data_IF_925848634449
#
_entry.id   IF_925848634449
#
_cell.length_a   1.000
_cell.length_b   1.000
_cell.length_c   1.000
_cell.angle_alpha   90.00
_cell.angle_beta   90.00
_cell.angle_gamma   90.00
#
_symmetry.space_group_name_H-M   'P 1'
#
loop_
_entity.id
_entity.type
_entity.pdbx_description
1 polymer ?
#
# COMPACT_ATOMS: atom_id res chain seq x y z
N UNK A 1 -12.73 18.39 -19.81
CA UNK A 1 -11.40 18.21 -19.03
C UNK A 1 -11.41 17.29 -17.90
N UNK A 2 -12.41 17.65 -16.83
CA UNK A 2 -12.38 17.29 -15.39
C UNK A 2 -13.06 15.64 -15.69
N UNK A 3 -14.42 15.90 -16.62
CA UNK A 3 -15.19 14.47 -17.25
C UNK A 3 -14.76 13.56 -18.18
N UNK A 4 -13.67 14.61 -18.71
CA UNK A 4 -12.59 13.82 -19.72
C UNK A 4 -11.76 12.62 -18.69
N UNK A 5 -11.42 13.17 -18.49
CA UNK A 5 -9.84 12.82 -17.20
C UNK A 5 -10.66 11.56 -16.37
N UNK A 6 -12.23 11.72 -16.36
CA UNK A 6 -12.99 11.00 -15.31
C UNK A 6 -13.19 9.17 -16.05
N UNK A 7 -13.86 9.59 -17.27
CA UNK A 7 -14.14 8.78 -18.29
C UNK A 7 -12.90 8.04 -18.78
N UNK A 8 -11.60 8.49 -19.00
CA UNK A 8 -10.37 7.93 -18.86
C UNK A 8 -9.81 7.37 -18.10
N UNK A 9 -10.59 7.27 -16.83
CA UNK A 9 -9.85 6.72 -15.61
C UNK A 9 -10.89 5.48 -15.92
N UNK A 10 -12.17 5.46 -15.90
CA UNK A 10 -12.68 4.78 -16.30
C UNK A 10 -12.94 3.40 -17.14
N UNK A 11 -12.03 3.74 -17.95
CA UNK A 11 -11.64 3.24 -19.26
C UNK A 11 -9.95 2.67 -18.97
N UNK A 12 -10.07 2.83 -17.92
CA UNK A 12 -8.28 2.25 -17.52
C UNK A 12 -7.18 3.19 -18.30
N UNK A 13 -7.41 3.79 -18.80
CA UNK A 13 -6.46 5.07 -19.36
C UNK A 13 -6.06 5.63 -18.61
N UNK A 14 -5.19 5.26 -17.23
CA UNK A 14 -4.34 6.20 -16.55
C UNK A 14 -3.42 7.23 -16.81
N UNK A 15 -2.94 6.72 -18.05
CA UNK A 15 -1.70 7.64 -18.21
C UNK A 15 -2.70 9.05 -19.08
N UNK A 16 -3.21 8.45 -19.81
CA UNK A 16 -4.37 9.54 -20.40
C UNK A 16 -5.15 10.79 -19.45
N UNK A 17 -5.57 9.82 -18.62
CA UNK A 17 -6.30 10.82 -17.12
C UNK A 17 -5.17 11.80 -16.83
N UNK A 18 -4.38 11.03 -16.43
CA UNK A 18 -3.20 12.08 -15.77
C UNK A 18 -2.42 13.45 -16.56
N UNK A 19 -1.99 12.91 -18.20
CA UNK A 19 -1.98 13.70 -18.71
C UNK A 19 -3.11 15.14 -19.28
N UNK A 20 -3.89 15.11 -19.08
CA UNK A 20 -5.25 15.66 -19.15
C UNK A 20 -5.33 16.57 -17.70
N UNK A 21 -4.87 15.90 -16.49
CA UNK A 21 -5.25 16.59 -15.34
C UNK A 21 -4.21 17.73 -14.86
N UNK A 22 -3.21 17.17 -15.81
CA UNK A 22 -1.73 18.01 -15.55
C UNK A 22 -1.28 19.02 -16.07
N UNK A 23 -0.84 18.51 -17.73
CA UNK A 23 -1.30 19.66 -18.64
C UNK A 23 -2.57 19.93 -19.39
N UNK A 24 -3.47 19.48 -19.79
CA UNK A 24 -4.60 20.38 -20.33
C UNK A 24 -5.48 21.06 -19.68
N UNK A 25 -5.40 21.31 -18.46
CA UNK A 25 -6.03 22.39 -17.21
C UNK A 25 -5.19 23.16 -16.76
N UNK A 26 -5.74 24.42 -16.34
CA UNK A 26 -5.54 25.42 -15.96
C UNK A 26 -4.71 24.95 -14.33
N UNK A 27 -3.64 25.91 -13.90
CA UNK A 27 -3.28 25.43 -12.22
C UNK A 27 -4.59 26.19 -11.32
N UNK A 28 -5.24 26.91 -11.67
CA UNK A 28 -6.09 27.13 -10.96
C UNK A 28 -7.17 25.92 -10.80
N UNK A 29 -7.31 25.36 -12.07
CA UNK A 29 -8.39 23.87 -11.85
C UNK A 29 -7.84 22.50 -11.44
N UNK A 30 -6.30 22.98 -11.57
CA UNK A 30 -5.43 21.63 -10.70
C UNK A 30 -5.58 21.76 -8.72
N UNK A 31 -5.31 22.86 -8.61
CA UNK A 31 -5.75 23.28 -7.03
C UNK A 31 -7.26 22.77 -6.53
N UNK A 32 -7.89 23.26 -7.25
CA UNK A 32 -9.41 22.41 -7.05
C UNK A 32 -9.22 21.02 -6.54
N UNK A 33 -10.20 20.63 -5.20
CA UNK A 33 -10.25 19.61 -4.93
C UNK A 33 -10.71 18.62 -5.74
N UNK A 34 -11.16 18.77 -6.42
CA UNK A 34 -11.98 17.66 -7.07
C UNK A 34 -11.26 17.20 -8.59
N UNK A 35 -9.94 18.16 -8.51
CA UNK A 35 -9.26 17.74 -9.83
C UNK A 35 -7.62 16.83 -8.85
N UNK A 36 -7.86 17.41 -7.74
CA UNK A 36 -6.49 16.42 -7.01
C UNK A 36 -6.92 14.76 -6.67
N UNK A 37 -8.43 14.54 -6.52
CA UNK A 37 -8.84 13.73 -6.06
C UNK A 37 -8.84 12.86 -7.46
N UNK A 38 -9.28 13.19 -8.62
CA UNK A 38 -9.03 12.67 -9.75
C UNK A 38 -7.85 12.10 -10.29
N UNK A 39 -6.58 12.80 -9.74
CA UNK A 39 -5.26 13.07 -10.33
C UNK A 39 -4.79 11.71 -9.08
N UNK A 40 -5.05 11.96 -8.03
CA UNK A 40 -4.83 10.80 -7.00
C UNK A 40 -5.49 9.46 -7.41
N UNK A 41 -6.46 9.85 -7.95
CA UNK A 41 -6.69 8.29 -8.12
C UNK A 41 -6.26 7.61 -9.55
N UNK A 42 -6.37 8.49 -10.50
CA UNK A 42 -5.54 8.37 -12.05
C UNK A 42 -4.31 7.63 -11.67
N UNK A 43 -3.50 8.26 -10.68
CA UNK A 43 -2.02 7.40 -10.06
C UNK A 43 -2.19 6.21 -9.24
N UNK A 44 -3.22 6.06 -8.14
CA UNK A 44 -3.65 4.73 -7.83
C UNK A 44 -4.00 3.80 -8.64
N UNK A 45 -4.76 4.18 -9.89
CA UNK A 45 -4.79 3.20 -10.77
C UNK A 45 -3.70 2.95 -12.06
N UNK A 46 -2.94 3.65 -11.81
CA UNK A 46 -1.48 3.04 -12.87
C UNK A 46 -0.66 2.57 -12.13
N UNK A 47 -0.98 2.95 -10.56
CA UNK A 47 -0.08 1.81 -9.34
C UNK A 47 -0.78 0.36 -9.30
N UNK A 48 -1.51 -0.04 -10.42
CA UNK A 48 -2.77 -1.14 -10.22
C UNK A 48 -4.16 -1.45 -9.46
N UNK A 49 -4.38 -0.36 -8.63
CA UNK A 49 -5.44 -0.23 -8.01
C UNK A 49 -6.62 -0.68 -8.87
N UNK A 50 -7.07 -1.70 -9.48
CA UNK A 50 -8.29 -2.03 -9.37
C UNK A 50 -9.43 -2.10 -8.30
N UNK A 51 -10.10 -1.40 -7.99
CA UNK A 51 -10.98 -1.65 -6.71
C UNK A 51 -11.71 -2.63 -6.34
N UNK A 52 -12.21 -3.25 -7.49
CA UNK A 52 -13.14 -4.52 -7.42
C UNK A 52 -12.08 -5.60 -7.62
N UNK A 53 -10.96 -5.77 -8.05
CA UNK A 53 -10.10 -6.77 -8.15
C UNK A 53 -9.51 -6.89 -6.44
N UNK A 54 -9.30 -5.62 -6.31
CA UNK A 54 -8.76 -5.00 -4.68
C UNK A 54 -9.88 -5.82 -3.85
N UNK A 55 -10.36 -5.11 -3.58
CA UNK A 55 -11.60 -5.76 -2.71
C UNK A 55 -12.20 -7.22 -2.78
N UNK A 56 -12.86 -7.56 -3.67
CA UNK A 56 -12.83 -9.26 -4.09
C UNK A 56 -11.55 -10.13 -3.36
N UNK A 57 -10.76 -9.46 -3.27
CA UNK A 57 -9.03 -10.18 -2.95
C UNK A 57 -9.14 -10.38 -1.32
N UNK A 58 -9.64 -8.91 -0.78
CA UNK A 58 -9.08 -9.21 0.21
C UNK A 58 -10.90 -9.70 1.36
N UNK A 59 -12.27 -9.76 0.38
CA UNK A 59 -13.33 -10.64 1.14
C UNK A 59 -12.99 -12.23 0.92
N UNK A 60 -12.63 -12.68 -0.19
CA UNK A 60 -12.15 -13.69 -0.52
C UNK A 60 -11.18 -14.32 0.66
N UNK A 61 -10.12 -13.91 1.18
CA UNK A 61 -9.28 -14.40 1.76
C UNK A 61 -9.75 -15.14 3.06
N UNK A 62 -9.48 -16.45 3.42
CA UNK A 62 -9.69 -17.19 4.40
C UNK A 62 -8.89 -17.43 5.26
N UNK A 63 -7.78 -17.37 5.52
CA UNK A 63 -6.25 -17.35 5.95
C UNK A 63 -5.41 -16.46 5.39
N UNK A 64 -4.32 -16.48 6.25
CA UNK A 64 -3.04 -15.70 5.74
C UNK A 64 -3.00 -14.56 6.59
N UNK A 65 -1.35 -14.32 5.91
CA UNK A 65 -0.94 -12.60 6.47
C UNK A 65 -1.23 -11.47 5.76
N UNK A 66 -1.10 -10.46 6.61
CA UNK A 66 -1.34 -9.46 5.87
C UNK A 66 -0.75 -8.61 4.38
N UNK A 67 0.63 -9.09 4.72
CA UNK A 67 1.23 -8.96 3.56
C UNK A 67 1.11 -9.74 2.62
N UNK A 68 0.85 -11.14 2.77
CA UNK A 68 0.10 -11.74 1.68
C UNK A 68 -1.32 -11.73 1.22
N UNK A 69 -2.03 -11.58 2.15
CA UNK A 69 -3.46 -10.39 1.98
C UNK A 69 -2.98 -9.54 0.82
N UNK A 70 -2.69 -8.26 0.41
CA UNK A 70 -2.66 -7.62 -0.50
C UNK A 70 -1.55 -7.38 -1.34
N UNK A 71 -0.69 -8.76 -0.85
CA UNK A 71 0.25 -8.88 -2.08
C UNK A 71 -0.39 -9.37 -3.16
N UNK A 72 -1.34 -10.66 -3.39
CA UNK A 72 -2.34 -11.43 -3.74
C UNK A 72 -2.93 -10.75 -5.38
N UNK A 73 -3.51 -9.70 -4.94
CA UNK A 73 -4.45 -9.03 -6.12
C UNK A 73 -3.71 -8.58 -7.04
N UNK A 74 -1.97 -8.58 -6.55
CA UNK A 74 -0.84 -8.19 -7.66
C UNK A 74 -0.21 -8.98 -8.66
N UNK A 75 -0.45 -10.09 -8.48
CA UNK A 75 -0.16 -11.72 -9.03
C UNK A 75 -0.25 -11.71 -10.47
N UNK A 76 0.69 -11.49 -11.40
CA UNK A 76 -0.02 -11.69 -12.87
C UNK A 76 -0.36 -10.53 -13.25
N UNK A 77 -0.43 -9.08 -12.56
CA UNK A 77 -0.35 -7.38 -12.81
C UNK A 77 0.57 -6.84 -13.30
N UNK A 78 0.85 -6.05 -14.19
CA UNK A 78 1.58 -4.89 -14.25
C UNK A 78 1.21 -3.83 -13.36
N UNK A 79 1.92 -3.61 -12.57
CA UNK A 79 2.56 -2.37 -11.53
C UNK A 79 3.46 -1.38 -11.70
N UNK A 80 3.39 -0.24 -11.21
CA UNK A 80 3.77 0.91 -11.04
C UNK A 80 3.86 1.79 -9.68
N UNK A 81 4.69 1.02 -9.17
CA UNK A 81 4.95 1.62 -7.63
C UNK A 81 4.94 2.65 -7.50
N UNK A 82 5.66 3.24 -7.54
CA UNK A 82 6.37 5.11 -7.66
C UNK A 82 4.93 5.52 -7.98
N UNK A 83 3.80 5.18 -8.60
CA UNK A 83 2.64 6.10 -8.94
C UNK A 83 1.57 5.82 -7.66
N UNK A 84 1.81 4.61 -6.63
CA UNK A 84 1.08 4.91 -6.02
C UNK A 84 1.55 5.79 -4.88
N UNK A 85 2.53 6.25 -4.81
CA UNK A 85 3.15 7.49 -4.03
C UNK A 85 2.93 8.88 -4.41
N UNK A 86 2.85 9.02 -5.55
CA UNK A 86 2.32 9.77 -6.32
C UNK A 86 0.81 10.23 -6.08
N UNK A 87 -0.15 9.12 -6.05
CA UNK A 87 -1.26 9.25 -5.22
C UNK A 87 -1.05 10.07 -4.04
N UNK A 88 -0.68 9.16 -3.03
CA UNK A 88 -0.78 9.69 -1.18
C UNK A 88 0.17 10.66 -1.38
N UNK A 89 1.04 11.34 -2.14
CA UNK A 89 1.51 12.40 -1.87
C UNK A 89 0.20 13.79 -2.23
N UNK A 90 0.06 13.58 -3.14
CA UNK A 90 -1.27 14.35 -3.82
C UNK A 90 -2.22 14.25 -2.49
N UNK A 91 -2.98 13.60 -1.99
CA UNK A 91 -3.75 13.21 -1.30
C UNK A 91 -3.23 13.87 0.64
N UNK A 92 -1.94 13.93 0.85
CA UNK A 92 -1.12 14.64 1.44
C UNK A 92 -1.25 16.71 1.18
N UNK A 93 -1.33 16.91 0.32
CA UNK A 93 -1.83 18.14 -0.15
C UNK A 93 -3.16 18.13 0.05
N UNK A 94 -3.97 17.70 0.12
CA UNK A 94 -5.58 17.80 0.30
C UNK A 94 -5.86 17.97 1.53
N UNK A 95 -5.01 17.46 2.82
CA UNK A 95 -4.97 17.67 4.03
C UNK A 95 -4.53 16.49 5.08
N UNK A 96 -4.09 17.02 6.27
CA UNK A 96 -3.66 16.22 7.11
C UNK A 96 -4.68 14.97 7.02
N UNK A 97 -4.32 13.92 8.15
CA UNK A 97 -5.58 12.94 8.60
C UNK A 97 -6.37 13.28 8.86
N UNK A 98 -6.41 14.20 10.08
CA UNK A 98 -7.65 14.34 10.93
C UNK A 98 -8.57 15.76 10.42
N UNK A 99 -8.03 16.14 8.85
CA UNK A 99 -8.92 17.31 8.21
C UNK A 99 -9.89 16.95 6.72
N UNK A 100 -8.75 15.55 6.09
CA UNK A 100 -9.58 15.04 5.55
C UNK A 100 -10.92 14.18 5.68
N UNK A 101 -11.41 14.29 4.84
CA UNK A 101 -13.13 13.50 4.88
C UNK A 101 -13.02 11.82 5.10
N UNK A 102 -13.62 10.72 5.78
CA UNK A 102 -14.31 9.42 6.25
C UNK A 102 -13.55 8.82 4.78
N UNK A 103 -14.04 9.22 3.60
CA UNK A 103 -14.00 8.83 1.95
C UNK A 103 -12.28 9.19 1.57
N UNK A 104 -11.77 10.17 1.89
CA UNK A 104 -10.23 10.45 1.54
C UNK A 104 -9.16 10.01 2.20
N UNK A 105 -9.85 9.62 3.70
CA UNK A 105 -9.06 8.91 4.80
C UNK A 105 -9.26 7.09 4.27
N UNK A 106 -10.26 6.63 4.09
CA UNK A 106 -10.36 5.73 3.06
C UNK A 106 -9.65 5.47 2.11
N UNK A 107 -9.88 6.26 1.23
CA UNK A 107 -8.78 6.36 0.02
C UNK A 107 -7.37 5.70 0.27
N UNK A 108 -7.00 6.56 1.00
CA UNK A 108 -5.21 6.89 1.56
C UNK A 108 -5.05 5.45 2.16
N UNK A 109 -6.19 5.12 2.70
CA UNK A 109 -5.84 3.83 3.27
C UNK A 109 -5.55 2.66 2.29
N UNK A 110 -6.61 2.54 1.53
CA UNK A 110 -6.36 1.64 0.34
C UNK A 110 -4.84 1.91 -0.65
N UNK A 111 -4.97 3.12 -0.75
CA UNK A 111 -3.76 3.29 -2.00
C UNK A 111 -2.81 3.05 -0.98
N UNK A 112 -2.41 2.75 0.00
CA UNK A 112 -1.66 2.48 1.27
C UNK A 112 -1.24 1.04 1.40
N UNK A 113 -2.21 0.40 0.93
CA UNK A 113 -2.30 -1.34 1.16
C UNK A 113 -2.03 -1.30 -0.31
N UNK A 114 -2.32 -0.97 -1.46
CA UNK A 114 -1.77 -1.22 -2.74
C UNK A 114 -0.74 -0.94 -3.16
N UNK A 115 0.31 0.21 -2.09
CA UNK A 115 1.76 0.59 -2.24
C UNK A 115 2.54 -0.64 -1.21
N UNK A 116 1.85 -0.85 -0.54
CA UNK A 116 2.71 -2.39 0.04
C UNK A 116 2.48 -3.37 -0.50
N UNK A 117 1.06 -3.72 -0.90
CA UNK A 117 0.83 -5.18 -1.91
C UNK A 117 2.13 -4.81 -3.53
N UNK A 118 1.80 -4.41 -3.70
CA UNK A 118 2.43 -4.01 -5.01
C UNK A 118 4.13 -4.12 -5.02
N UNK A 119 4.64 -3.20 -3.96
CA UNK A 119 5.90 -3.21 -4.10
C UNK A 119 6.33 -4.36 -3.40
N UNK A 120 5.57 -4.90 -2.40
CA UNK A 120 6.01 -6.50 -2.17
C UNK A 120 6.51 -7.55 -3.24
N UNK A 121 5.36 -7.79 -3.97
CA UNK A 121 4.89 -8.59 -5.39
C UNK A 121 6.33 -8.20 -5.88
N UNK A 122 6.67 -6.78 -6.36
CA UNK A 122 7.64 -6.08 -7.27
C UNK A 122 8.67 -6.82 -6.71
N UNK A 123 9.05 -6.77 -5.69
CA UNK A 123 10.31 -7.24 -4.55
C UNK A 123 10.48 -8.85 -4.47
N UNK A 124 9.57 -9.50 -3.89
CA UNK A 124 9.79 -10.77 -3.08
C UNK A 124 8.88 -11.69 -4.32
N UNK A 125 8.21 -11.83 -5.06
CA UNK A 125 7.37 -12.45 -6.57
C UNK A 125 7.97 -12.10 -7.82
N UNK A 126 9.31 -11.91 -7.94
CA UNK A 126 10.05 -11.59 -9.30
C UNK A 126 9.69 -12.29 -10.58
N UNK A 127 9.80 -13.60 -10.21
CA UNK A 127 9.42 -14.95 -11.25
C UNK A 127 8.09 -15.68 -11.41
N UNK A 128 7.49 -15.78 -12.46
CA UNK A 128 8.27 -14.92 -14.09
C UNK A 128 7.61 -13.53 -13.86
N UNK A 129 7.80 -12.94 -15.00
CA UNK A 129 7.65 -11.37 -15.10
C UNK A 129 6.33 -11.26 -14.67
N UNK A 130 6.29 -10.40 -13.55
CA UNK A 130 4.66 -9.68 -12.96
C UNK A 130 4.40 -11.10 -12.31
N UNK A 131 5.06 -12.15 -11.47
CA UNK A 131 4.95 -13.24 -10.53
C UNK A 131 4.35 -14.16 -10.19
N UNK A 132 3.78 -14.90 -9.60
CA UNK A 132 3.06 -16.12 -9.80
C UNK A 132 2.64 -16.52 -8.33
N UNK A 133 2.50 -15.52 -7.38
CA UNK A 133 2.30 -15.55 -5.90
C UNK A 133 3.22 -16.15 -5.17
N UNK A 134 4.48 -17.11 -5.56
CA UNK A 134 5.58 -18.11 -4.79
C UNK A 134 6.43 -16.65 -4.78
N UNK A 135 7.23 -16.59 -3.31
CA UNK A 135 7.84 -15.73 -2.90
C UNK A 135 9.32 -16.76 -3.42
N UNK A 136 10.07 -15.80 -3.80
CA UNK A 136 11.28 -16.64 -4.99
C UNK A 136 12.77 -15.43 -4.72
N UNK A 137 12.14 -14.28 -3.99
CA UNK A 137 13.65 -13.75 -4.00
C UNK A 137 13.13 -13.03 -2.36
N UNK A 138 14.63 -12.74 -2.10
CA UNK A 138 15.47 -12.90 -0.25
C UNK A 138 14.25 -11.25 0.09
N UNK A 139 13.31 -11.39 1.19
CA UNK A 139 13.12 -10.03 1.60
C UNK A 139 13.74 -9.27 2.52
N UNK A 140 14.86 -10.40 3.01
CA UNK A 140 15.98 -9.77 4.07
C UNK A 140 16.55 -8.88 2.95
N UNK A 141 17.40 -8.89 1.61
CA UNK A 141 17.90 -8.42 0.80
C UNK A 141 17.14 -7.54 0.19
N UNK A 142 16.13 -7.15 0.28
CA UNK A 142 15.20 -6.49 -0.66
C UNK A 142 16.11 -4.93 -0.23
N UNK A 143 15.88 -4.05 -1.23
CA UNK A 143 16.59 -2.91 -1.40
C UNK A 143 16.13 -1.59 -0.31
N UNK A 144 16.85 -0.46 0.05
CA UNK A 144 16.18 0.33 0.56
C UNK A 144 15.23 1.19 -0.36
N UNK A 145 15.64 1.40 -1.20
CA UNK A 145 13.93 2.24 -1.40
C UNK A 145 13.03 1.66 -1.71
N UNK A 146 13.06 -0.14 -1.78
CA UNK A 146 11.95 -0.88 -1.76
C UNK A 146 10.79 -1.24 -0.58
N UNK A 147 11.80 -1.16 0.13
CA UNK A 147 11.40 -1.05 2.18
C UNK A 147 10.82 0.01 2.20
N UNK A 148 11.59 1.31 1.99
CA UNK A 148 11.18 2.17 2.57
C UNK A 148 9.96 2.50 1.75
N UNK A 149 9.31 2.27 0.65
CA UNK A 149 7.90 1.69 0.02
C UNK A 149 7.20 0.97 0.45
N UNK A 150 7.70 0.39 1.03
CA UNK A 150 6.98 -0.78 1.90
C UNK A 150 6.64 -0.30 3.31
N UNK A 151 7.55 -0.14 4.03
CA UNK A 151 6.84 0.84 5.11
C UNK A 151 6.11 2.14 4.39
N UNK A 152 6.59 3.52 3.96
CA UNK A 152 4.83 4.38 3.51
C UNK A 152 3.98 3.32 2.89
N UNK A 153 3.35 2.80 2.44
CA UNK A 153 2.24 2.19 1.96
C UNK A 153 2.09 1.28 3.82
N UNK A 154 2.23 0.54 4.39
CA UNK A 154 2.31 0.37 5.70
C UNK A 154 1.59 1.89 6.74
N UNK A 155 2.35 2.63 6.53
CA UNK A 155 2.07 4.03 7.70
C UNK A 155 0.97 4.31 6.94
N UNK A 156 0.90 4.91 5.74
CA UNK A 156 -0.29 5.57 5.12
C UNK A 156 -1.73 4.71 5.56
N UNK A 157 -1.27 3.52 5.47
CA UNK A 157 -2.48 2.17 5.67
C UNK A 157 -2.80 2.41 7.05
N UNK A 158 -2.20 1.83 8.04
CA UNK A 158 -1.84 2.21 9.59
C UNK A 158 -2.57 3.01 10.04
N UNK A 159 -2.24 4.92 9.48
CA UNK A 159 -2.89 5.92 10.41
C UNK A 159 -4.02 6.83 9.47
N UNK A 160 -4.45 5.68 8.49
CA UNK A 160 -5.86 5.90 8.12
C UNK A 160 -6.66 4.69 7.92
N UNK A 161 -6.66 3.62 8.85
CA UNK A 161 -7.25 2.49 8.89
C UNK A 161 -8.28 2.47 9.50
N UNK A 162 -8.51 3.32 10.45
CA UNK A 162 -9.69 3.44 11.37
C UNK A 162 -10.82 3.95 10.60
N UNK A 163 -10.71 4.33 9.20
CA UNK A 163 -11.50 4.84 8.55
C UNK A 163 -12.39 3.33 7.82
N UNK A 164 -11.76 2.07 7.78
CA UNK A 164 -12.19 1.52 7.22
C UNK A 164 -13.01 0.61 7.93
N UNK A 165 -14.22 -0.29 7.24
CA UNK A 165 -15.15 -0.58 8.25
C UNK A 165 -14.69 -2.36 7.74
N UNK A 166 -15.69 -3.23 8.36
CA UNK A 166 -15.49 -4.78 8.35
C UNK A 166 -16.40 -5.41 6.96
N UNK A 167 -17.03 -4.11 6.50
CA UNK A 167 -18.23 -4.73 5.99
C UNK A 167 -17.60 -4.24 4.24
N UNK A 168 -16.11 -3.35 4.22
CA UNK A 168 -15.36 -3.56 3.37
C UNK A 168 -14.02 -4.19 2.71
N UNK A 169 -13.55 -4.78 4.18
CA UNK A 169 -12.42 -5.56 3.70
C UNK A 169 -12.72 -7.04 4.32
N UNK A 170 -13.36 -7.11 5.40
CA UNK A 170 -13.89 -8.99 5.29
C UNK A 170 -13.35 -9.04 6.82
N UNK A 171 -13.95 -9.56 7.46
CA UNK A 171 -13.61 -9.86 9.11
C UNK A 171 -12.01 -10.39 9.24
N UNK A 172 -11.82 -11.49 8.02
CA UNK A 172 -10.36 -12.44 8.71
C UNK A 172 -9.35 -11.32 7.92
N UNK A 173 -9.43 -10.61 7.26
CA UNK A 173 -8.57 -9.53 6.51
C UNK A 173 -8.22 -7.96 7.21
N UNK A 174 -9.48 -7.73 7.84
CA UNK A 174 -9.13 -6.91 9.28
C UNK A 174 -8.80 -7.43 10.19
N UNK A 175 -8.12 -8.30 10.70
CA UNK A 175 -8.28 -8.92 11.85
C UNK A 175 -6.67 -9.20 11.71
N UNK A 176 -5.77 -9.73 9.84
CA UNK A 176 -4.80 -10.20 10.11
C UNK A 176 -4.10 -8.77 9.59
N UNK A 177 -4.61 -7.64 9.30
CA UNK A 177 -4.26 -6.43 8.75
C UNK A 177 -3.92 -5.70 10.54
N UNK A 178 -4.83 -5.75 11.20
CA UNK A 178 -4.78 -5.27 12.76
C UNK A 178 -3.84 -5.78 13.90
N UNK A 179 -3.83 -6.90 13.02
CA UNK A 179 -2.60 -7.85 13.93
C UNK A 179 -1.12 -7.30 14.05
N UNK A 180 -1.17 -7.17 12.34
CA UNK A 180 0.17 -6.65 11.84
C UNK A 180 0.63 -5.54 12.05
N UNK A 181 -0.23 -4.42 12.28
CA UNK A 181 -0.16 -2.96 13.33
C UNK A 181 0.17 -3.06 13.87
N UNK A 182 -0.67 -4.12 15.43
CA UNK A 182 -0.42 -4.05 16.50
C UNK A 182 1.09 -4.86 16.60
N UNK A 183 1.67 -5.86 16.26
CA UNK A 183 3.24 -6.29 15.88
C UNK A 183 3.94 -5.24 15.96
N UNK A 184 3.65 -4.51 14.60
CA UNK A 184 4.88 -3.52 13.88
C UNK A 184 5.17 -2.33 15.27
N UNK A 185 3.98 -1.83 15.71
CA UNK A 185 3.99 -1.16 17.13
C UNK A 185 4.02 -2.00 18.46
N UNK A 186 4.61 -3.24 18.32
CA UNK A 186 4.93 -3.78 19.87
C UNK A 186 6.55 -3.93 19.72
N UNK A 187 7.54 -3.69 18.55
CA UNK A 187 8.85 -3.94 18.80
C UNK A 187 9.49 -2.44 19.03
N UNK A 188 10.14 -2.44 20.43
CA UNK A 188 10.49 -1.36 20.86
C UNK A 188 11.20 -0.26 20.40
N UNK A 189 11.26 1.13 20.22
CA UNK A 189 11.56 1.62 19.73
C UNK A 189 10.78 2.12 18.20
N UNK A 190 9.99 1.00 17.48
CA UNK A 190 9.45 1.62 16.06
C UNK A 190 8.45 1.93 16.82
N UNK A 191 8.47 2.97 15.61
CA UNK A 191 6.84 3.32 15.11
C UNK A 191 6.14 3.12 13.71
N UNK A 192 5.41 1.98 13.36
CA UNK A 192 5.47 1.53 11.94
C UNK A 192 4.30 2.76 11.03
N UNK A 193 3.77 3.89 11.58
CA UNK A 193 2.52 4.98 10.94
C UNK A 193 4.08 5.85 10.69
N UNK A 194 4.89 5.74 9.58
CA UNK A 194 5.50 6.23 8.98
C UNK A 194 4.91 6.96 7.85
N UNK A 195 4.70 7.80 7.70
CA UNK A 195 4.11 8.70 6.04
C UNK A 195 5.32 9.66 5.65
N UNK A 196 5.70 10.00 6.65
CA UNK A 196 7.38 10.88 5.65
C UNK A 196 8.44 9.85 5.78
N UNK A 197 9.06 9.79 4.32
CA UNK A 197 9.70 9.27 3.44
C UNK A 197 11.52 9.74 4.56
N UNK A 198 11.46 11.34 4.91
CA UNK A 198 12.44 11.85 6.29
C UNK A 198 12.82 11.02 7.39
N UNK A 199 11.20 10.54 7.84
CA UNK A 199 11.22 10.18 9.47
C UNK A 199 11.91 8.44 9.36
N UNK A 200 12.30 7.76 7.84
CA UNK A 200 12.52 6.32 7.77
C UNK A 200 14.09 6.26 8.45
N UNK A 201 14.09 5.40 9.44
CA UNK A 201 15.23 4.82 9.78
C UNK A 201 16.39 3.76 9.58
N UNK A 202 17.10 3.40 9.48
CA UNK A 202 18.14 1.96 9.11
C UNK A 202 17.26 1.07 10.46
N UNK A 203 17.21 1.17 11.78
CA UNK A 203 16.36 0.65 12.37
C UNK A 203 14.60 0.05 12.08
N UNK A 204 14.37 0.83 11.37
CA UNK A 204 12.79 0.69 10.79
C UNK A 204 12.90 -0.09 9.61
N UNK A 205 13.52 0.01 8.83
CA UNK A 205 14.16 -0.66 7.60
C UNK A 205 14.35 -1.94 7.90
N UNK A 206 15.02 -2.26 9.34
CA UNK A 206 15.22 -3.79 9.63
C UNK A 206 14.54 -4.51 10.18
N UNK A 207 13.81 -3.63 10.77
CA UNK A 207 12.36 -3.89 11.94
C UNK A 207 11.00 -4.24 10.64
N UNK A 208 10.84 -3.59 9.49
CA UNK A 208 10.31 -3.70 8.28
C UNK A 208 10.47 -5.07 7.45
N UNK A 209 11.41 -5.37 7.42
CA UNK A 209 12.22 -6.61 6.98
C UNK A 209 11.90 -8.14 7.58
N UNK A 210 12.42 -7.61 9.07
CA UNK A 210 12.38 -8.92 10.35
C UNK A 210 10.71 -8.88 10.10
N UNK A 211 9.99 -8.39 9.90
CA UNK A 211 7.85 -8.24 9.80
C UNK A 211 8.15 -9.45 8.59
N UNK A 212 8.37 -8.74 7.62
CA UNK A 212 8.28 -9.34 5.91
C UNK A 212 8.64 -10.48 6.18
N UNK A 213 9.71 -10.71 6.43
CA UNK A 213 10.07 -12.20 6.75
C UNK A 213 9.24 -13.32 7.58
N UNK A 214 8.20 -12.93 8.38
CA UNK A 214 7.92 -13.95 9.06
C UNK A 214 6.67 -14.46 8.14
N UNK A 215 6.12 -15.95 8.36
CA UNK A 215 5.00 -16.35 8.19
C UNK A 215 3.63 -15.37 8.59
N UNK A 216 3.46 -14.84 9.70
CA UNK A 216 1.89 -14.88 10.82
C UNK A 216 2.11 -13.65 9.58
N UNK A 217 2.34 -12.56 9.92
CA UNK A 217 2.45 -11.19 9.04
C UNK A 217 3.31 -11.18 7.88
N UNK A 218 3.84 -11.21 7.79
CA UNK A 218 5.22 -10.96 6.45
C UNK A 218 4.68 -12.21 4.88
N UNK A 219 5.66 -11.98 4.23
CA UNK A 219 5.63 -13.05 3.08
C UNK A 219 6.70 -14.25 3.38
N UNK A 220 7.13 -14.13 3.97
CA UNK A 220 8.75 -14.88 4.18
C UNK A 220 7.92 -16.11 5.14
N UNK A 221 9.46 -16.62 5.63
CA UNK A 221 9.40 -18.14 6.18
C UNK A 221 9.18 -18.41 7.59
N UNK A 222 9.88 -17.74 8.64
CA UNK A 222 10.11 -17.62 9.51
C UNK A 222 9.16 -17.18 10.40
N UNK A 223 8.78 -18.69 11.43
CA UNK A 223 7.58 -18.70 12.65
C UNK A 223 7.86 -17.97 13.76
N UNK A 224 6.83 -17.14 14.20
CA UNK A 224 7.07 -16.26 15.40
C UNK A 224 5.90 -16.74 16.44
N UNK A 225 4.80 -17.43 15.62
CA UNK A 225 3.81 -18.42 17.09
C UNK A 225 2.94 -16.91 17.33
N UNK A 226 3.15 -15.87 17.18
CA UNK A 226 2.91 -14.55 16.66
C UNK A 226 3.76 -13.67 18.11
N UNK A 227 4.68 -14.33 18.74
CA UNK A 227 5.16 -13.47 19.60
C UNK A 227 6.24 -11.97 18.88
N UNK A 228 5.95 -10.97 19.04
CA UNK A 228 6.48 -10.26 19.09
C UNK A 228 7.99 -9.95 18.97
N UNK A 229 8.42 -10.67 20.15
CA UNK A 229 10.14 -10.36 20.62
C UNK A 229 10.92 -11.08 19.37
N UNK A 230 10.00 -12.24 18.69
CA UNK A 230 10.46 -13.25 17.88
C UNK A 230 10.92 -12.83 16.24
N UNK A 231 10.42 -11.09 16.41
CA UNK A 231 9.97 -10.19 14.96
C UNK A 231 11.64 -9.68 14.81
N UNK A 232 12.32 -8.98 15.71
CA UNK A 232 13.67 -8.78 15.83
C UNK A 232 14.33 -9.99 15.41
N UNK A 233 15.32 -9.92 14.15
CA UNK A 233 16.46 -11.05 14.04
C UNK A 233 15.62 -11.98 13.22
N UNK A 234 14.68 -11.90 12.63
CA UNK A 234 13.91 -12.56 11.44
C UNK A 234 15.10 -12.37 10.47
N UNK A 235 15.45 -11.28 9.94
CA UNK A 235 16.49 -11.32 8.95
C UNK A 235 17.61 -11.15 9.23
N UNK A 236 18.90 -12.34 9.63
CA UNK A 236 19.94 -12.27 9.96
C UNK A 236 21.07 -11.62 9.18
#
# INVERSE_FOLDING_TARGET
MLIEAKDAINALNYSGAITILTTQVSASSQAKLEFKEALASAYAGQCGLNFASFVNGLASATSGSAFRLVMNPFVGVVVDSPSCLQSLNLMETIGTTESRTTNQNAFVSVVGMVLMGSQTRVSSDVTPTNGDGTIDADVCAMSNDDIDRVILGFGFMSKNFSALSTAQLGSTSQTSITDSITQCSAVAGSTCEIIDPAEITDPLRDVMRDLLNTIEYGVGSVVTNGDPLLIPGACP
#
